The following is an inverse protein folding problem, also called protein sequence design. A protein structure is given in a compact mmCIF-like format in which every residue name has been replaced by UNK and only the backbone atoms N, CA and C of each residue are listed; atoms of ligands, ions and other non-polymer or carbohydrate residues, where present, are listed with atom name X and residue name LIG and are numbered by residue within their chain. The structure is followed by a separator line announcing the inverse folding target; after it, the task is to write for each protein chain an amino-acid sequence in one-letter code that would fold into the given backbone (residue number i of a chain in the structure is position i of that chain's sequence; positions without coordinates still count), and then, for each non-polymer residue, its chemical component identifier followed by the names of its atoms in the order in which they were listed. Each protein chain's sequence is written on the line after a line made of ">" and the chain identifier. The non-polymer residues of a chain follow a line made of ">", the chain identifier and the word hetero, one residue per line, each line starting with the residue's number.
data_IF_439941755574
#
_entry.id   IF_439941755574
#
_cell.length_a   1.000
_cell.length_b   1.000
_cell.length_c   1.000
_cell.angle_alpha   90.00
_cell.angle_beta   90.00
_cell.angle_gamma   90.00
#
_symmetry.space_group_name_H-M   'P 1'
#
loop_
_entity.id
_entity.type
_entity.pdbx_description
1 polymer ?
#
# COMPACT_ATOMS: atom_id res chain seq x y z
N UNK A 1 0.41 16.16 8.38
CA UNK A 1 0.07 15.75 6.78
C UNK A 1 1.36 16.43 5.74
N UNK A 2 2.11 15.95 5.64
CA UNK A 2 3.03 16.22 4.45
C UNK A 2 2.65 16.74 2.91
N UNK A 3 3.72 16.80 2.48
CA UNK A 3 3.77 17.39 1.43
C UNK A 3 3.22 15.83 0.41
N UNK A 4 4.21 14.61 0.68
CA UNK A 4 4.41 13.89 0.27
C UNK A 4 3.00 13.18 0.54
N UNK A 5 2.21 13.07 1.58
CA UNK A 5 1.38 12.83 1.82
C UNK A 5 0.38 13.05 0.81
N UNK A 6 0.22 14.47 0.62
CA UNK A 6 -0.77 14.92 -0.44
C UNK A 6 -0.89 14.52 -1.73
N UNK A 7 0.51 14.53 -2.38
CA UNK A 7 0.31 13.74 -3.77
C UNK A 7 0.01 11.96 -4.11
N UNK A 8 0.79 11.04 -2.90
CA UNK A 8 1.00 9.81 -2.65
C UNK A 8 0.49 9.28 -1.82
N UNK A 9 -0.63 9.80 -0.66
CA UNK A 9 -1.85 9.42 0.19
C UNK A 9 -0.90 8.79 1.20
N UNK A 10 -0.97 8.33 2.19
CA UNK A 10 -0.57 7.88 3.59
C UNK A 10 0.28 6.97 2.71
N UNK A 11 1.25 6.17 3.75
CA UNK A 11 2.00 5.42 3.53
C UNK A 11 2.13 4.91 4.91
N UNK A 12 1.07 3.53 5.28
CA UNK A 12 1.03 2.92 6.54
C UNK A 12 1.89 2.20 6.42
N UNK A 13 2.62 1.92 8.21
CA UNK A 13 3.00 0.68 8.26
C UNK A 13 2.73 0.58 9.81
N UNK A 14 2.69 -0.81 9.89
CA UNK A 14 1.87 -2.18 10.70
C UNK A 14 2.83 -2.48 11.47
N UNK A 15 3.11 -2.67 13.37
CA UNK A 15 3.53 -3.61 14.02
C UNK A 15 3.00 -3.97 14.98
N UNK A 16 3.10 -5.11 15.67
CA UNK A 16 2.61 -5.42 17.01
C UNK A 16 3.13 -5.59 18.41
N UNK A 17 2.55 -4.60 18.97
CA UNK A 17 3.41 -5.55 20.55
C UNK A 17 2.01 -6.09 21.11
N UNK A 18 2.29 -7.67 21.61
CA UNK A 18 1.32 -8.24 22.35
C UNK A 18 -0.03 -8.31 21.51
N UNK A 19 -1.21 -7.73 22.23
CA UNK A 19 -2.11 -7.42 21.39
C UNK A 19 -2.91 -6.87 20.89
N UNK A 20 -1.51 -5.54 21.03
CA UNK A 20 -1.31 -4.41 20.24
C UNK A 20 -0.99 -4.03 19.44
N UNK A 21 -1.67 -3.66 18.06
CA UNK A 21 -1.55 -3.29 16.59
C UNK A 21 -1.18 -1.55 16.73
N UNK A 22 -0.13 -1.60 16.99
CA UNK A 22 0.51 0.04 16.06
C UNK A 22 0.68 0.28 14.83
N UNK A 23 0.21 1.50 14.35
CA UNK A 23 0.40 1.82 13.17
C UNK A 23 0.73 3.43 12.64
N UNK A 24 1.77 3.87 11.52
CA UNK A 24 2.36 5.19 11.48
C UNK A 24 2.14 5.74 10.25
N UNK A 25 2.51 6.35 9.51
CA UNK A 25 2.68 6.75 7.97
C UNK A 25 4.45 7.32 8.29
N UNK A 26 5.02 6.20 7.22
CA UNK A 26 6.75 5.77 7.24
C UNK A 26 6.79 7.26 6.68
N UNK A 27 6.05 8.01 5.44
CA UNK A 27 6.29 9.54 4.71
C UNK A 27 6.50 10.53 6.30
N UNK A 28 6.85 10.38 7.47
CA UNK A 28 6.76 11.58 8.69
C UNK A 28 5.54 12.90 8.55
N UNK A 29 4.57 12.13 8.27
CA UNK A 29 3.23 13.36 7.99
C UNK A 29 2.48 13.70 9.28
N UNK A 30 3.31 12.53 10.70
CA UNK A 30 2.52 12.48 12.02
C UNK A 30 1.38 12.00 12.39
N UNK A 31 0.83 11.21 11.12
CA UNK A 31 -0.26 10.33 11.32
C UNK A 31 0.20 8.86 11.82
N UNK A 32 -0.56 8.63 13.32
CA UNK A 32 -0.33 7.43 14.13
C UNK A 32 -1.24 6.62 14.98
N UNK A 33 -1.60 5.94 15.31
CA UNK A 33 -2.16 5.31 16.19
C UNK A 33 -2.14 3.53 16.43
N UNK A 34 -3.18 3.09 17.38
CA UNK A 34 -3.35 2.03 17.64
C UNK A 34 -4.58 1.32 17.87
N UNK A 35 -4.16 0.11 17.90
CA UNK A 35 -5.67 -0.87 17.82
C UNK A 35 -5.71 -2.19 18.76
N UNK A 36 -6.28 -2.41 19.56
CA UNK A 36 -6.08 -3.35 20.65
C UNK A 36 -6.95 -4.96 19.97
N UNK A 37 -6.19 -6.12 20.14
CA UNK A 37 -7.26 -7.03 19.72
C UNK A 37 -7.29 -7.25 21.05
N UNK A 38 -8.56 -9.27 20.84
CA UNK A 38 -8.51 -10.03 22.38
C UNK A 38 -7.09 -10.91 22.45
N UNK A 39 -6.62 -10.73 21.18
CA UNK A 39 -5.27 -11.59 21.38
C UNK A 39 -3.91 -11.25 20.50
N UNK A 40 -2.71 -12.04 21.41
CA UNK A 40 -1.64 -11.35 20.33
C UNK A 40 -1.90 -11.86 18.87
N UNK A 41 -2.08 -12.98 19.16
CA UNK A 41 -2.08 -13.59 17.45
C UNK A 41 -2.70 -12.80 16.24
N UNK A 42 -4.01 -12.42 16.73
CA UNK A 42 -5.02 -11.40 16.02
C UNK A 42 -3.95 -10.07 15.75
N UNK A 43 -3.15 -9.26 16.37
CA UNK A 43 -2.51 -7.98 15.88
C UNK A 43 -1.49 -8.87 15.56
N UNK A 44 -0.60 -10.11 15.49
CA UNK A 44 0.46 -10.34 14.68
C UNK A 44 -0.19 -10.87 13.21
N UNK A 45 -1.09 -11.50 13.08
CA UNK A 45 -2.24 -11.90 12.01
C UNK A 45 -1.99 -10.13 10.83
N UNK A 46 -2.86 -9.27 11.55
CA UNK A 46 -3.10 -8.14 10.72
C UNK A 46 -2.41 -7.25 10.72
N UNK A 47 -1.20 -7.34 11.40
CA UNK A 47 -0.09 -6.56 10.92
C UNK A 47 0.94 -7.10 10.24
N UNK A 48 0.92 -8.30 9.65
CA UNK A 48 1.68 -8.59 8.37
C UNK A 48 0.38 -8.74 7.24
N UNK A 49 -0.40 -8.66 7.70
CA UNK A 49 -1.90 -8.48 6.30
C UNK A 49 -1.62 -7.42 5.86
N UNK A 50 -1.59 -6.16 6.95
CA UNK A 50 -1.89 -4.56 6.25
C UNK A 50 -0.06 -4.16 5.86
N UNK A 51 0.71 -5.10 6.10
CA UNK A 51 1.93 -4.36 5.33
C UNK A 51 2.29 -4.96 4.13
N UNK A 52 1.52 -6.29 3.82
CA UNK A 52 1.57 -7.07 2.41
C UNK A 52 1.37 -5.44 1.45
N UNK A 53 2.02 -5.13 0.72
CA UNK A 53 2.05 -4.04 -0.57
C UNK A 53 1.93 -4.90 -1.72
N UNK A 54 0.14 -4.69 -2.66
CA UNK A 54 -0.13 -5.02 -3.85
C UNK A 54 1.28 -4.34 -4.92
N UNK A 55 1.83 -3.89 -4.62
CA UNK A 55 3.69 -3.57 -5.28
C UNK A 55 4.72 -4.31 -5.03
N UNK A 56 4.12 -5.43 -4.37
CA UNK A 56 4.98 -6.59 -4.14
C UNK A 56 5.04 -7.45 -5.08
N UNK A 57 3.70 -7.61 -5.51
CA UNK A 57 3.00 -8.53 -6.73
C UNK A 57 2.46 -7.53 -7.75
N UNK A 58 3.09 -6.55 -8.04
CA UNK A 58 2.86 -5.85 -9.69
C UNK A 58 3.62 -6.46 -10.50
N UNK A 59 5.39 -7.23 -9.81
CA UNK A 59 6.09 -7.43 -10.66
C UNK A 59 5.60 -9.18 -11.25
N UNK A 60 4.10 -9.49 -10.97
CA UNK A 60 4.11 -11.12 -11.15
C UNK A 60 3.02 -11.03 -12.12
N UNK A 61 1.96 -9.68 -12.39
CA UNK A 61 1.12 -9.67 -13.48
C UNK A 61 0.89 -8.64 -14.13
N UNK A 62 1.92 -7.57 -14.22
CA UNK A 62 1.88 -6.60 -15.26
C UNK A 62 1.94 -7.60 -16.83
N UNK A 63 1.23 -6.96 -17.51
CA UNK A 63 1.74 -7.29 -19.03
C UNK A 63 2.41 -5.86 -19.22
N UNK A 64 3.70 -6.47 -19.60
CA UNK A 64 4.48 -5.17 -20.15
C UNK A 64 4.09 -4.67 -21.32
N UNK A 65 3.19 -5.01 -21.98
CA UNK A 65 2.56 -4.63 -23.17
C UNK A 65 1.32 -4.20 -22.77
N UNK A 66 1.00 -3.62 -21.51
CA UNK A 66 -0.08 -2.94 -21.52
C UNK A 66 0.02 -1.03 -21.14
N UNK A 67 0.62 -1.01 -21.62
CA UNK A 67 1.05 1.11 -21.08
C UNK A 67 1.39 1.36 -22.34
N UNK A 68 1.09 0.93 -23.89
CA UNK A 68 0.74 1.22 -24.86
C UNK A 68 -0.73 2.00 -24.85
N UNK A 69 -0.36 3.33 -24.25
CA UNK A 69 -1.77 4.53 -24.76
C UNK A 69 -2.39 3.76 -25.98
N UNK A 70 -4.06 3.58 -25.50
CA UNK A 70 -4.95 2.65 -26.42
C UNK A 70 -4.87 3.60 -27.26
N UNK A 71 -4.75 5.16 -27.58
CA UNK A 71 -4.66 6.05 -28.25
C UNK A 71 -3.68 6.21 -29.36
N UNK A 72 -2.31 5.57 -28.68
CA UNK A 72 -1.42 5.15 -30.36
C UNK A 72 -1.74 3.66 -30.84
N UNK A 73 -2.49 3.14 -30.47
CA UNK A 73 -2.58 1.74 -30.87
C UNK A 73 -3.98 1.74 -32.23
N UNK A 74 -5.05 2.95 -31.82
CA UNK A 74 -6.29 3.29 -32.43
C UNK A 74 -5.53 4.44 -33.70
N UNK A 75 -4.34 4.94 -34.02
CA UNK A 75 -3.91 5.73 -34.73
C UNK A 75 -3.30 5.01 -35.86
N UNK A 76 -2.39 3.74 -35.37
CA UNK A 76 -1.97 2.65 -36.35
C UNK A 76 -3.06 1.39 -36.77
N UNK A 77 -3.90 1.44 -36.32
CA UNK A 77 -4.99 1.29 -37.36
C UNK A 77 -5.86 1.47 -38.24
N UNK A 78 -5.73 3.03 -38.72
CA UNK A 78 -6.30 3.77 -39.36
C UNK A 78 -5.62 3.85 -39.97
N UNK A 79 -4.51 3.18 -40.54
CA UNK A 79 -4.38 3.22 -42.04
C UNK A 79 -4.04 1.77 -42.35
#
# INVERSE_FOLDING_TARGET
>A
MSAACRMLGHRMVFTNDGPTLHFHCDRGCGTTGYKTYPTAEHAARYSKAFNRRDSDDLGKRAPLIGLLPLRLWRLIRRN
#
